data_IF_856911140360
#
_entry.id   IF_856911140360
#
_cell.length_a   1.000
_cell.length_b   1.000
_cell.length_c   1.000
_cell.angle_alpha   90.00
_cell.angle_beta   90.00
_cell.angle_gamma   90.00
#
_symmetry.space_group_name_H-M   'P 1'
#
loop_
_entity.id
_entity.type
_entity.pdbx_description
1 polymer ?
#
# COMPACT_ATOMS: atom_id res chain seq x y z
N UNK A 1 6.13 28.84 0.57
CA UNK A 1 5.59 29.31 1.72
C UNK A 1 5.01 27.77 2.07
N UNK A 2 4.48 27.93 3.52
CA UNK A 2 4.18 26.47 3.86
C UNK A 2 2.63 25.86 3.43
N UNK A 3 2.85 24.95 2.87
CA UNK A 3 1.56 24.62 2.19
C UNK A 3 0.77 23.47 3.45
N UNK A 4 0.11 23.81 4.42
CA UNK A 4 -0.35 23.12 5.55
C UNK A 4 -0.95 21.60 5.08
N UNK A 5 -1.97 22.23 3.52
CA UNK A 5 -2.61 20.28 3.25
C UNK A 5 -1.40 19.52 2.75
N UNK A 6 -0.35 19.64 2.15
CA UNK A 6 0.72 19.09 1.64
C UNK A 6 1.38 18.72 2.80
N UNK A 7 1.32 19.11 3.61
CA UNK A 7 2.25 18.67 4.66
C UNK A 7 1.13 17.36 5.52
N UNK A 8 -0.22 17.83 6.13
CA UNK A 8 -0.66 16.37 6.92
C UNK A 8 -1.14 15.54 5.38
N UNK A 9 -1.25 15.72 3.99
CA UNK A 9 -1.04 14.46 3.56
C UNK A 9 0.21 13.59 3.42
N UNK A 10 0.84 14.42 3.50
CA UNK A 10 2.86 13.44 3.91
C UNK A 10 2.49 12.83 5.16
N UNK A 11 2.54 13.43 6.38
CA UNK A 11 2.40 12.82 7.48
C UNK A 11 1.67 11.83 7.41
N UNK A 12 0.44 11.94 6.90
CA UNK A 12 -1.00 10.78 6.52
C UNK A 12 -0.26 9.32 5.66
N UNK A 13 1.02 9.79 4.91
CA UNK A 13 1.31 8.58 3.92
C UNK A 13 2.47 8.12 4.96
N UNK A 14 3.19 8.43 5.70
CA UNK A 14 4.44 8.15 6.44
C UNK A 14 3.70 7.05 7.21
N UNK A 15 2.68 7.49 7.63
CA UNK A 15 1.70 6.81 8.80
C UNK A 15 2.21 6.54 10.26
N UNK A 16 2.26 5.66 11.24
CA UNK A 16 2.91 5.64 12.48
C UNK A 16 2.39 6.61 12.94
N UNK A 17 1.20 7.32 12.96
CA UNK A 17 0.27 8.20 14.11
C UNK A 17 -0.73 7.79 14.89
N UNK A 18 -1.68 7.02 14.37
CA UNK A 18 -2.74 6.46 15.17
C UNK A 18 -2.60 5.25 15.01
N UNK A 19 -1.73 4.24 14.04
CA UNK A 19 -1.64 2.92 14.32
C UNK A 19 0.06 2.39 13.63
N UNK A 20 0.08 1.20 13.66
CA UNK A 20 1.70 1.20 13.37
C UNK A 20 1.29 0.73 11.77
N UNK A 21 2.57 1.12 11.80
CA UNK A 21 3.05 1.34 9.65
C UNK A 21 3.18 -0.48 9.43
N UNK A 22 2.85 -0.62 8.21
CA UNK A 22 2.97 -1.77 7.55
C UNK A 22 4.08 -2.34 7.68
N UNK A 23 5.70 -1.86 7.60
CA UNK A 23 6.89 -2.14 8.14
C UNK A 23 6.82 -2.49 9.53
N UNK A 24 6.00 -2.31 10.29
CA UNK A 24 6.38 -2.75 12.04
C UNK A 24 5.23 -3.85 11.90
N UNK A 25 4.18 -4.32 10.96
CA UNK A 25 3.30 -5.35 10.91
C UNK A 25 3.62 -6.27 10.40
N UNK A 26 5.01 -6.07 9.54
CA UNK A 26 5.33 -7.42 8.55
C UNK A 26 6.87 -7.71 8.91
N UNK A 27 7.60 -6.91 9.94
CA UNK A 27 8.60 -7.20 10.58
C UNK A 27 8.80 -8.52 10.85
N UNK A 28 9.83 -8.57 11.39
CA UNK A 28 9.91 -10.70 11.81
C UNK A 28 8.99 -11.30 11.10
N UNK A 29 8.34 -11.25 10.49
CA UNK A 29 6.77 -12.13 10.17
C UNK A 29 7.30 -13.41 9.71
N UNK A 30 6.94 -14.62 10.62
CA UNK A 30 7.56 -15.84 10.68
C UNK A 30 7.18 -16.40 9.54
N UNK A 31 8.34 -16.93 8.34
CA UNK A 31 8.33 -17.15 6.77
C UNK A 31 7.43 -18.80 6.92
N UNK A 32 7.91 -19.21 7.67
CA UNK A 32 6.42 -20.65 7.42
C UNK A 32 4.86 -20.16 7.79
N UNK A 33 4.40 -19.17 8.18
CA UNK A 33 3.62 -18.55 8.29
C UNK A 33 3.03 -17.22 7.29
N UNK A 34 3.37 -16.88 6.44
CA UNK A 34 3.40 -16.03 5.63
C UNK A 34 2.25 -16.49 4.59
N UNK A 35 1.78 -17.66 4.26
CA UNK A 35 0.50 -17.89 3.56
C UNK A 35 -0.80 -18.86 4.14
N UNK A 36 -0.07 -18.95 5.99
CA UNK A 36 -1.21 -19.20 6.64
C UNK A 36 -2.55 -18.11 6.94
N UNK A 37 -3.66 -19.13 6.80
CA UNK A 37 -4.92 -18.01 7.20
C UNK A 37 -5.38 -18.82 8.81
N UNK A 38 -5.51 -18.03 9.55
CA UNK A 38 -6.13 -18.74 10.48
C UNK A 38 -7.74 -18.87 10.12
N UNK A 39 -8.83 -19.27 11.60
CA UNK A 39 -9.41 -19.56 11.23
C UNK A 39 -10.47 -17.67 11.18
N UNK A 40 -11.45 -17.81 10.02
CA UNK A 40 -12.17 -16.33 10.03
C UNK A 40 -11.32 -15.28 9.47
N UNK A 41 -10.33 -15.70 8.72
CA UNK A 41 -10.12 -14.89 8.10
C UNK A 41 -9.44 -15.12 6.85
N UNK A 42 -9.98 -14.32 5.68
CA UNK A 42 -10.20 -14.91 3.98
C UNK A 42 -8.78 -14.77 3.40
N UNK A 43 -7.62 -14.25 4.13
CA UNK A 43 -6.69 -13.79 3.39
C UNK A 43 -5.25 -13.66 4.21
N UNK A 44 -4.12 -14.69 3.44
CA UNK A 44 -2.95 -14.58 4.44
C UNK A 44 -2.00 -13.37 4.22
N UNK A 45 -1.38 -13.38 5.45
CA UNK A 45 -0.07 -11.79 5.02
C UNK A 45 0.24 -11.82 4.07
N UNK A 46 0.71 -12.68 3.61
CA UNK A 46 0.98 -12.82 1.47
C UNK A 46 0.20 -12.27 0.85
N UNK A 47 -0.94 -12.52 0.79
CA UNK A 47 -1.94 -11.87 0.10
C UNK A 47 -2.36 -10.98 0.17
N UNK A 48 -2.37 -10.14 1.53
CA UNK A 48 -2.33 -8.93 2.07
C UNK A 48 -1.59 -7.69 1.70
N UNK A 49 -0.32 -8.43 1.43
CA UNK A 49 0.89 -7.67 1.37
C UNK A 49 1.05 -7.69 0.11
N UNK A 50 1.29 -8.30 -0.70
CA UNK A 50 0.70 -8.21 -2.57
C UNK A 50 -0.18 -7.65 -2.92
N UNK A 51 -1.46 -7.83 -2.22
CA UNK A 51 -2.62 -6.79 -2.69
C UNK A 51 -2.21 -5.02 -2.18
N UNK A 52 -1.66 -4.97 -0.82
CA UNK A 52 -1.28 -3.32 -0.83
C UNK A 52 -0.08 -3.00 -1.94
N UNK A 53 1.03 -3.63 -2.48
CA UNK A 53 1.56 -3.31 -3.09
C UNK A 53 1.10 -3.35 -4.64
N UNK A 54 0.53 -4.15 -5.08
CA UNK A 54 -0.22 -4.08 -6.53
C UNK A 54 -0.99 -2.81 -6.19
N UNK A 55 -1.86 -2.37 -5.25
CA UNK A 55 -3.39 -1.13 -5.42
C UNK A 55 -2.32 0.03 -5.86
N UNK A 56 -0.97 0.20 -4.57
CA UNK A 56 -0.47 1.46 -4.11
C UNK A 56 0.25 1.45 -5.71
N UNK A 57 1.13 0.61 -6.22
CA UNK A 57 1.45 0.94 -7.59
C UNK A 57 0.85 1.29 -8.58
N UNK A 58 0.26 0.69 -8.94
CA UNK A 58 -1.04 1.03 -9.72
C UNK A 58 -1.50 2.02 -9.67
N UNK A 59 -2.22 2.83 -7.90
CA UNK A 59 -2.63 4.22 -8.03
C UNK A 59 -1.39 5.36 -8.15
N UNK A 60 -0.16 4.95 -7.73
CA UNK A 60 1.09 5.43 -8.19
C UNK A 60 1.47 5.91 -9.50
N UNK A 61 1.13 4.78 -10.56
CA UNK A 61 1.75 4.83 -12.17
C UNK A 61 0.17 5.80 -12.52
N UNK A 62 -1.19 5.52 -12.52
CA UNK A 62 -1.98 6.46 -12.91
C UNK A 62 -1.74 7.73 -12.41
N UNK A 63 -1.33 7.93 -11.37
CA UNK A 63 -1.31 9.40 -10.98
C UNK A 63 -0.17 10.10 -12.02
N UNK A 64 0.88 9.12 -12.23
CA UNK A 64 1.97 9.74 -12.90
C UNK A 64 2.56 9.53 -14.25
N UNK A 65 1.51 8.37 -14.99
CA UNK A 65 1.47 7.95 -16.38
C UNK A 65 0.47 8.16 -17.45
N UNK A 66 0.30 8.72 -18.17
CA UNK A 66 -0.59 9.33 -18.65
C UNK A 66 -0.95 7.41 -19.59
N UNK A 67 -0.04 6.91 -19.65
CA UNK A 67 0.06 5.50 -20.70
C UNK A 67 -0.41 4.08 -19.82
N UNK A 68 -0.81 4.68 -18.42
CA UNK A 68 -0.70 3.19 -17.67
C UNK A 68 -2.18 2.65 -18.22
N UNK A 69 -2.11 1.64 -17.68
CA UNK A 69 -3.22 0.92 -17.75
C UNK A 69 -3.77 -0.08 -16.50
N UNK A 70 -4.58 0.11 -15.82
CA UNK A 70 -4.85 -0.12 -14.55
C UNK A 70 -4.99 -2.13 -14.51
N UNK A 71 -4.73 -2.82 -13.66
CA UNK A 71 -5.01 -4.60 -13.65
C UNK A 71 -6.65 -4.07 -14.01
N UNK A 72 -6.64 -5.91 -14.43
CA UNK A 72 -8.47 -6.06 -13.99
C UNK A 72 -8.78 -6.16 -12.68
N UNK A 73 -9.68 -5.32 -12.80
CA UNK A 73 -10.62 -5.78 -11.03
C UNK A 73 -11.66 -7.19 -11.15
N UNK A 74 -11.47 -7.93 -10.11
CA UNK A 74 -10.60 -8.06 -8.97
C UNK A 74 -9.16 -8.76 -9.29
N UNK A 75 -8.79 -9.49 -10.14
CA UNK A 75 -8.12 -10.72 -10.05
C UNK A 75 -6.66 -10.32 -10.43
N UNK A 76 -6.67 -8.97 -11.02
CA UNK A 76 -5.54 -8.27 -11.13
C UNK A 76 -4.42 -7.18 -9.62
N UNK A 77 -5.32 -7.45 -8.43
CA UNK A 77 -4.77 -7.13 -7.68
C UNK A 77 -4.26 -8.16 -6.73
N UNK A 78 -4.82 -9.12 -6.38
CA UNK A 78 -4.02 -9.98 -5.90
C UNK A 78 -3.02 -11.29 -6.38
N UNK A 79 -2.20 -11.62 -5.35
CA UNK A 79 -1.38 -12.67 -5.51
C UNK A 79 -2.34 -14.00 -6.34
N UNK A 80 -1.18 -14.77 -7.17
CA UNK A 80 -1.72 -15.86 -8.05
C UNK A 80 -1.74 -16.95 -6.95
N UNK A 81 -0.91 -16.63 -5.59
CA UNK A 81 -0.66 -17.83 -4.74
C UNK A 81 -0.60 -17.69 -3.36
N UNK A 82 -1.04 -18.42 -2.71
CA UNK A 82 -1.54 -17.95 -1.28
C UNK A 82 -0.14 -17.93 -0.39
N UNK A 83 1.15 -18.39 -0.60
CA UNK A 83 2.32 -18.23 0.05
C UNK A 83 3.20 -17.61 -0.79
N UNK A 84 4.48 -16.92 -0.63
CA UNK A 84 5.73 -16.62 -1.26
C UNK A 84 5.75 -17.70 -2.50
N UNK A 85 5.72 -16.94 -3.54
CA UNK A 85 6.01 -18.31 -4.59
C UNK A 85 7.90 -18.37 -4.51
N UNK A 86 8.78 -17.62 -4.35
CA UNK A 86 10.67 -18.01 -3.88
C UNK A 86 10.47 -17.14 -2.33
N UNK A 87 12.04 -17.97 -2.24
CA UNK A 87 12.16 -17.32 -1.02
C UNK A 87 12.63 -15.41 -0.92
N UNK A 88 13.12 -14.75 -2.30
CA UNK A 88 13.19 -13.79 -2.26
C UNK A 88 11.56 -12.70 -2.15
N UNK A 89 10.25 -13.40 -2.66
CA UNK A 89 9.10 -12.76 -2.90
C UNK A 89 8.77 -11.73 -1.61
N UNK A 90 8.97 -12.58 -0.71
CA UNK A 90 8.20 -11.46 0.40
C UNK A 90 9.83 -9.67 0.79
N UNK A 91 10.60 -10.40 0.91
CA UNK A 91 11.48 -9.17 0.81
C UNK A 91 11.42 -8.03 -0.46
N UNK A 92 11.70 -8.50 -1.15
CA UNK A 92 11.11 -7.85 -2.50
C UNK A 92 9.48 -7.38 -2.10
N UNK A 93 8.78 -7.86 -2.35
CA UNK A 93 7.16 -7.28 -1.83
C UNK A 93 7.25 -6.21 -1.13
N UNK A 94 7.92 -5.82 -0.02
CA UNK A 94 8.08 -5.19 0.70
C UNK A 94 9.19 -3.61 0.20
N UNK A 95 10.08 -4.28 0.03
CA UNK A 95 10.83 -3.01 -1.13
C UNK A 95 10.26 -2.20 -2.22
N UNK A 96 9.93 -2.93 -2.92
CA UNK A 96 8.73 -2.31 -3.72
C UNK A 96 7.62 -1.72 -3.37
N UNK A 97 6.82 -2.22 -2.09
CA UNK A 97 5.90 -1.65 -1.38
C UNK A 97 6.61 -0.02 -0.71
N UNK A 98 7.52 0.42 -0.16
CA UNK A 98 8.31 1.42 0.40
C UNK A 98 8.95 2.00 -0.81
N UNK A 99 9.04 1.44 -2.04
CA UNK A 99 9.72 2.23 -3.11
C UNK A 99 8.53 3.28 -3.37
N UNK A 100 7.54 2.44 -3.46
CA UNK A 100 6.14 3.46 -4.39
C UNK A 100 5.71 4.32 -3.70
N UNK A 101 5.48 3.89 -2.35
CA UNK A 101 5.14 4.75 -1.16
C UNK A 101 6.06 5.93 -1.14
N UNK A 102 7.30 6.06 -1.15
CA UNK A 102 8.20 6.96 -0.83
C UNK A 102 8.34 8.16 -2.45
N UNK A 103 7.82 7.31 -3.66
CA UNK A 103 7.49 7.95 -5.23
C UNK A 103 6.24 8.71 -4.87
N UNK A 104 5.07 8.49 -4.28
CA UNK A 104 4.21 8.54 -3.79
C UNK A 104 4.21 10.25 -3.01
N UNK A 105 4.77 9.86 -2.28
CA UNK A 105 5.51 10.92 -0.70
C UNK A 105 5.99 12.04 -1.97
N UNK A 106 7.11 11.69 -2.54
CA UNK A 106 8.08 12.54 -3.88
C UNK A 106 6.83 13.34 -4.63
N UNK A 107 5.82 12.59 -5.19
CA UNK A 107 4.86 13.60 -5.67
C UNK A 107 4.32 14.60 -5.33
N UNK A 108 3.92 14.28 -3.62
CA UNK A 108 2.99 15.11 -2.84
C UNK A 108 3.85 16.07 -2.72
N UNK A 109 4.72 15.88 -2.16
CA UNK A 109 6.02 17.00 -2.03
C UNK A 109 6.67 17.53 -3.03
N UNK A 110 6.67 17.87 -4.02
CA UNK A 110 6.59 18.37 -5.40
C UNK A 110 5.98 19.50 -4.98
N UNK A 111 6.97 20.71 -4.71
CA UNK A 111 6.08 22.69 -4.88
C UNK A 111 5.19 22.13 -6.09
N UNK A 112 5.98 21.62 -7.27
CA UNK A 112 4.78 21.76 -9.15
C UNK A 112 4.18 21.29 -8.86
N UNK A 113 4.00 20.20 -8.11
CA UNK A 113 2.53 19.58 -8.33
C UNK A 113 1.68 20.14 -7.74
N UNK A 114 0.09 20.25 -9.05
CA UNK A 114 -0.46 20.42 -8.54
C UNK A 114 -1.83 19.59 -7.97
N UNK A 115 -1.88 19.49 -6.51
CA UNK A 115 -2.91 18.37 -5.67
C UNK A 115 -4.45 18.95 -6.02
N UNK A 116 -4.72 19.91 -6.27
CA UNK A 116 -6.14 20.10 -6.32
C UNK A 116 -6.47 19.89 -7.66
N UNK A 117 -5.49 20.02 -8.79
CA UNK A 117 -5.77 19.76 -10.37
C UNK A 117 -6.16 18.62 -10.45
N UNK A 118 -7.67 18.07 -11.65
CA UNK A 118 -7.66 16.73 -12.38
C UNK A 118 -6.41 16.48 -12.73
N UNK A 119 -5.95 15.28 -12.93
CA UNK A 119 -5.21 14.56 -13.69
C UNK A 119 -5.75 14.70 -14.81
N UNK A 120 -4.84 14.89 -15.96
CA UNK A 120 -5.62 15.52 -17.23
C UNK A 120 -6.35 14.14 -18.14
N UNK A 121 -5.67 12.56 -17.70
CA UNK A 121 -5.79 11.43 -18.49
C UNK A 121 -7.21 10.77 -17.43
N UNK A 122 -7.39 11.19 -16.29
CA UNK A 122 -8.75 10.88 -15.18
C UNK A 122 -9.97 11.35 -15.53
N UNK A 123 -11.18 10.32 -14.57
CA UNK A 123 -12.50 10.83 -14.88
C UNK A 123 -12.69 11.96 -14.06
N UNK A 124 -11.51 12.51 -13.19
CA UNK A 124 -11.82 13.78 -12.29
C UNK A 124 -11.24 13.97 -10.98
N UNK A 125 -10.28 12.79 -11.37
CA UNK A 125 -9.26 12.55 -10.04
C UNK A 125 -8.09 13.41 -9.56
N UNK A 126 -7.67 13.45 -8.52
CA UNK A 126 -6.63 14.56 -8.15
C UNK A 126 -5.56 13.86 -7.70
N UNK A 127 -4.10 14.79 -7.64
CA UNK A 127 -3.44 13.84 -7.29
C UNK A 127 -3.53 13.94 -5.55
N UNK A 128 -4.28 15.19 -4.97
CA UNK A 128 -4.70 14.98 -3.32
C UNK A 128 -5.48 13.91 -3.06
N UNK A 129 -6.51 13.81 -3.88
CA UNK A 129 -7.34 12.28 -3.87
C UNK A 129 -6.65 10.81 -3.90
N UNK A 130 -5.84 10.62 -4.81
CA UNK A 130 -5.28 9.52 -4.75
C UNK A 130 -4.01 9.02 -3.92
N UNK A 131 -3.55 10.43 -3.18
CA UNK A 131 -2.38 10.23 -2.11
C UNK A 131 -3.52 9.85 -0.94
N UNK A 132 -4.71 10.38 -0.44
CA UNK A 132 -5.71 10.11 0.48
C UNK A 132 -6.00 8.72 0.58
N UNK A 133 -6.86 8.02 -1.24
CA UNK A 133 -6.60 6.74 -0.98
C UNK A 133 -5.60 5.71 -1.03
N UNK A 134 -4.09 6.13 -1.42
CA UNK A 134 -3.01 5.26 -0.85
C UNK A 134 -3.15 5.30 0.53
N UNK A 135 -3.24 6.33 1.93
CA UNK A 135 -3.40 6.29 2.68
C UNK A 135 -4.47 5.22 3.50
N UNK A 136 -5.39 6.01 2.92
CA UNK A 136 -6.44 4.72 3.70
C UNK A 136 -6.58 3.32 3.37
N UNK A 137 -6.12 2.77 2.03
CA UNK A 137 -6.20 1.65 1.95
C UNK A 137 -5.16 1.08 2.58
N UNK A 138 -4.00 1.24 2.53
CA UNK A 138 -2.57 1.33 3.49
C UNK A 138 -3.53 0.76 5.01
N UNK A 139 -3.92 2.40 5.54
CA UNK A 139 -4.46 1.84 6.62
C UNK A 139 -5.07 0.75 7.09
N UNK A 140 -6.25 0.17 5.88
CA UNK A 140 -7.08 -1.09 6.14
C UNK A 140 -6.57 -1.96 5.96
N UNK A 141 -5.46 -2.38 5.05
CA UNK A 141 -4.92 -4.11 4.74
C UNK A 141 -3.56 -4.19 6.10
N UNK A 142 -3.24 -2.99 6.54
CA UNK A 142 -2.49 -3.32 7.45
C UNK A 142 -2.99 -3.66 8.88
N UNK A 143 -4.37 -3.00 8.68
CA UNK A 143 -4.86 -3.45 10.32
C UNK A 143 -5.50 -4.96 10.03
N UNK A 144 -5.71 -5.89 8.88
CA UNK A 144 -5.72 -6.92 8.66
C UNK A 144 -4.78 -7.93 8.79
N UNK A 145 -3.75 -7.46 8.41
CA UNK A 145 -1.92 -7.93 8.80
C UNK A 145 -1.76 -7.92 9.97
N UNK A 146 -2.09 -7.28 10.77
CA UNK A 146 -2.01 -6.93 12.24
C UNK A 146 -3.08 -8.00 12.95
N UNK A 147 -4.44 -8.48 12.87
CA UNK A 147 -5.42 -8.80 12.62
C UNK A 147 -4.71 -10.78 12.82
N UNK A 148 -4.48 -11.00 11.20
CA UNK A 148 -4.22 -12.33 10.93
C UNK A 148 -2.99 -12.80 11.52
N UNK A 149 -1.63 -12.08 11.92
CA UNK A 149 -0.29 -11.82 13.23
C UNK A 149 -0.92 -12.53 14.55
N UNK A 150 -2.10 -11.92 14.92
CA UNK A 150 -2.12 -12.17 15.95
C UNK A 150 -3.25 -13.30 16.27
N UNK A 151 -3.77 -13.48 15.22
CA UNK A 151 -4.99 -15.12 15.06
C UNK A 151 -3.44 -15.82 15.19
N UNK A 152 -2.77 -15.89 14.80
CA UNK A 152 -1.40 -16.90 13.89
C UNK A 152 -0.19 -16.83 15.13
N UNK A 153 -0.79 -16.24 16.68
CA UNK A 153 0.18 -16.08 17.87
C UNK A 153 1.36 -15.58 17.23
N UNK A 154 1.75 -15.05 16.45
CA UNK A 154 2.90 -13.85 15.69
C UNK A 154 2.73 -12.48 16.15
N UNK A 155 2.40 -12.38 16.38
CA UNK A 155 2.47 -10.55 17.41
C UNK A 155 2.82 -10.46 18.58
N UNK A 156 4.10 -10.15 18.96
CA UNK A 156 4.25 -9.91 19.72
C UNK A 156 4.29 -8.27 20.99
#
# INVERSE_FOLDING_TARGET
MNDPVREQVMNLLKGGQAHVTLEDAVKDFPAKLRGSKPKGAEHSVWELLEHLRIAQWDILAFSSDAKHTSPKWPEGYWPKTDTTPTANAWTKSVEEFQSDLKAMQDLVKNPKTDLLAKIPWGDGQTILREALLVADHNAYHTAQIVDVRRLLGAWN
#
